data_IF_885783526728
#
_entry.id   IF_885783526728
#
_cell.length_a   1.000
_cell.length_b   1.000
_cell.length_c   1.000
_cell.angle_alpha   90.00
_cell.angle_beta   90.00
_cell.angle_gamma   90.00
#
_symmetry.space_group_name_H-M   'P 1'
#
loop_
_entity.id
_entity.type
_entity.pdbx_description
1 polymer ?
#
# COMPACT_ATOMS: atom_id res chain seq x y z
N UNK A 1 9.62 8.29 -20.08
CA UNK A 1 10.28 7.05 -19.83
C UNK A 1 9.30 6.27 -18.33
N UNK A 2 8.81 5.60 -18.04
CA UNK A 2 8.00 4.88 -17.20
C UNK A 2 8.95 4.46 -15.39
N UNK A 3 8.81 5.14 -14.78
CA UNK A 3 10.22 5.33 -13.24
C UNK A 3 9.70 3.65 -13.01
N UNK A 4 10.89 2.74 -12.72
CA UNK A 4 10.87 1.10 -12.21
C UNK A 4 10.34 1.33 -10.61
N UNK A 5 9.38 1.53 -10.64
CA UNK A 5 8.66 1.68 -8.98
C UNK A 5 7.54 0.72 -9.18
N UNK A 6 7.45 -0.84 -8.04
CA UNK A 6 6.22 -1.48 -7.55
C UNK A 6 5.35 -0.70 -6.46
N UNK A 7 4.80 -0.68 -6.56
CA UNK A 7 3.17 0.30 -5.77
C UNK A 7 2.58 -0.77 -5.32
N UNK A 8 2.63 -0.64 -3.95
CA UNK A 8 1.72 -1.65 -2.98
C UNK A 8 0.71 -0.93 -2.03
N UNK A 9 -0.25 -1.31 -1.80
CA UNK A 9 -1.24 -0.02 -0.84
C UNK A 9 -0.99 -1.67 0.41
N UNK A 10 -1.10 -0.99 1.82
CA UNK A 10 -1.22 -2.26 3.39
C UNK A 10 -1.86 -0.64 3.94
N UNK A 11 -3.20 -1.11 4.55
CA UNK A 11 -3.62 0.12 5.19
C UNK A 11 -4.28 -0.88 6.45
N UNK A 12 -4.13 -0.09 7.84
CA UNK A 12 -4.99 -0.57 8.90
C UNK A 12 -3.98 -1.25 10.26
N UNK A 13 -2.43 -0.42 9.69
CA UNK A 13 -1.21 -0.98 11.00
C UNK A 13 -1.59 -2.26 11.22
N UNK A 14 -2.09 -3.24 10.52
CA UNK A 14 -1.58 -4.80 10.69
C UNK A 14 -0.50 -5.13 10.26
N UNK A 15 0.39 -6.40 10.81
CA UNK A 15 0.92 -6.99 10.25
C UNK A 15 0.87 -7.32 9.33
N UNK A 16 1.57 -7.29 7.86
CA UNK A 16 1.74 -8.14 6.89
C UNK A 16 1.60 -9.42 7.36
N UNK A 17 1.10 -10.27 6.95
CA UNK A 17 1.03 -11.86 7.09
C UNK A 17 2.30 -12.54 5.89
N UNK A 18 3.00 -13.22 7.03
CA UNK A 18 4.18 -13.39 6.44
C UNK A 18 4.04 -14.13 5.30
N UNK A 19 3.23 -14.45 4.72
CA UNK A 19 3.19 -15.33 3.06
C UNK A 19 2.94 -13.88 2.60
N UNK A 20 2.26 -13.14 2.45
CA UNK A 20 2.42 -11.75 1.72
C UNK A 20 3.79 -10.99 2.04
N UNK A 21 4.25 -11.10 2.66
CA UNK A 21 6.06 -10.77 2.84
C UNK A 21 6.90 -11.22 2.29
N UNK A 22 6.59 -12.85 1.77
CA UNK A 22 7.43 -13.71 1.04
C UNK A 22 7.22 -13.42 -0.65
N UNK A 23 5.79 -12.89 -0.63
CA UNK A 23 5.60 -12.15 -2.23
C UNK A 23 5.90 -11.04 -2.03
N UNK A 24 6.05 -9.80 -1.51
CA UNK A 24 7.31 -8.44 -1.65
C UNK A 24 8.81 -8.81 -1.43
N UNK A 25 9.06 -9.77 -0.93
CA UNK A 25 10.50 -10.39 -1.17
C UNK A 25 11.03 -10.98 -2.22
N UNK A 26 9.79 -11.48 -3.13
CA UNK A 26 10.17 -12.29 -4.02
C UNK A 26 10.29 -10.89 -4.94
N UNK A 27 8.87 -9.65 -5.25
CA UNK A 27 9.26 -8.35 -6.08
C UNK A 27 11.24 -8.14 -6.20
N UNK A 28 11.33 -8.03 -4.31
CA UNK A 28 12.67 -7.19 -4.54
C UNK A 28 14.01 -8.86 -5.45
N UNK A 29 13.92 -9.73 -5.39
CA UNK A 29 14.66 -10.78 -5.66
C UNK A 29 14.50 -10.45 -7.58
N UNK A 30 13.14 -10.60 -7.89
CA UNK A 30 13.04 -10.68 -9.50
C UNK A 30 13.02 -8.89 -9.78
N UNK A 31 12.83 -7.91 -9.90
CA UNK A 31 13.18 -6.91 -10.23
C UNK A 31 14.07 -6.04 -8.91
N UNK A 32 15.68 -6.02 -9.21
CA UNK A 32 16.39 -5.30 -7.82
C UNK A 32 17.12 -4.28 -8.33
N UNK A 33 16.41 -3.60 -9.49
CA UNK A 33 16.58 -2.03 -9.74
C UNK A 33 15.27 -1.32 -9.56
N UNK A 34 14.27 -1.99 -9.22
CA UNK A 34 13.10 -1.45 -9.13
C UNK A 34 12.71 -1.18 -7.57
N UNK A 35 12.21 0.11 -7.61
CA UNK A 35 12.02 0.84 -6.12
C UNK A 35 10.38 -0.11 -5.50
N UNK A 36 10.52 -0.71 -4.66
CA UNK A 36 9.24 -1.18 -3.90
C UNK A 36 8.15 -0.23 -2.98
N UNK A 37 7.68 0.70 -2.95
CA UNK A 37 7.17 1.74 -2.35
C UNK A 37 5.31 0.98 -2.34
N UNK A 38 5.62 1.06 -0.50
CA UNK A 38 4.07 0.88 0.42
C UNK A 38 3.80 2.04 0.20
N UNK A 39 2.46 2.02 0.11
CA UNK A 39 1.49 3.50 0.66
C UNK A 39 0.67 2.74 1.80
N UNK A 40 0.81 3.63 2.83
CA UNK A 40 0.35 3.09 4.42
C UNK A 40 0.08 4.68 5.20
N UNK A 41 -0.23 4.50 6.24
CA UNK A 41 -0.86 5.53 7.18
C UNK A 41 0.32 6.63 7.33
N UNK A 42 1.53 6.06 7.37
CA UNK A 42 2.17 7.26 7.21
C UNK A 42 2.81 7.64 5.54
N UNK A 43 2.29 7.31 4.68
CA UNK A 43 2.77 7.99 2.85
C UNK A 43 1.47 8.44 3.08
N UNK A 44 0.76 8.35 3.13
CA UNK A 44 -0.35 9.23 2.46
C UNK A 44 -1.64 9.70 3.74
N UNK A 45 -2.18 10.77 4.11
CA UNK A 45 -3.08 11.34 4.82
C UNK A 45 -4.57 10.75 4.19
N UNK A 46 -5.09 9.63 5.55
CA UNK A 46 -6.32 9.41 5.14
C UNK A 46 -7.58 9.94 5.41
N UNK A 47 -6.95 11.18 6.22
CA UNK A 47 -8.14 12.11 6.32
C UNK A 47 -8.31 13.45 5.43
N UNK A 48 -7.57 13.52 4.86
CA UNK A 48 -7.48 14.88 3.73
C UNK A 48 -8.40 14.38 3.04
N UNK A 49 -9.17 13.58 2.55
CA UNK A 49 -10.84 13.26 2.34
C UNK A 49 -11.62 12.73 2.53
N UNK A 50 -12.68 13.10 2.62
CA UNK A 50 -13.97 12.67 3.56
C UNK A 50 -13.89 11.06 3.10
N UNK A 51 -13.93 10.39 1.52
CA UNK A 51 -14.57 8.92 1.73
C UNK A 51 -13.26 8.23 2.11
N UNK A 52 -12.18 8.76 1.97
CA UNK A 52 -10.88 8.08 2.68
C UNK A 52 -10.82 8.16 4.05
N UNK A 53 -11.23 9.28 4.96
CA UNK A 53 -11.52 9.10 6.53
C UNK A 53 -12.97 8.12 6.58
N UNK A 54 -13.78 7.92 6.26
CA UNK A 54 -15.05 7.49 6.86
C UNK A 54 -14.92 5.42 5.83
N UNK A 55 -13.87 5.43 5.16
CA UNK A 55 -13.89 3.68 4.44
C UNK A 55 -12.61 3.20 5.62
N UNK A 56 -11.50 4.22 6.07
CA UNK A 56 -10.98 3.75 7.19
C UNK A 56 -11.25 3.45 8.33
N UNK A 57 -12.06 4.93 8.73
CA UNK A 57 -13.05 4.87 10.33
C UNK A 57 -14.15 3.28 10.08
N UNK A 58 -14.70 2.59 9.03
CA UNK A 58 -15.00 1.78 9.13
C UNK A 58 -14.07 0.60 8.54
N UNK A 59 -13.03 0.25 8.62
CA UNK A 59 -12.22 -0.68 8.45
C UNK A 59 -12.18 -1.24 7.10
N UNK A 60 -12.65 -0.20 5.75
CA UNK A 60 -13.13 -0.19 4.53
C UNK A 60 -11.49 -0.09 3.90
N UNK A 61 -10.41 -1.25 4.03
CA UNK A 61 -9.27 -0.69 3.19
C UNK A 61 -9.60 -1.09 2.34
N UNK A 62 -9.25 -1.80 1.40
CA UNK A 62 -9.32 -1.87 0.22
C UNK A 62 -10.42 -0.72 -0.62
N UNK A 63 -11.43 -0.21 -0.35
CA UNK A 63 -11.81 1.06 -0.36
C UNK A 63 -10.56 2.65 -0.62
N UNK A 64 -10.17 2.27 0.98
CA UNK A 64 -8.81 3.66 0.51
C UNK A 64 -7.85 3.20 -0.08
N UNK A 65 -7.71 1.69 -0.62
CA UNK A 65 -6.48 1.57 -1.75
C UNK A 65 -7.10 1.98 -2.83
N UNK A 66 -8.37 1.69 -2.78
CA UNK A 66 -9.01 2.09 -4.66
C UNK A 66 -8.57 3.80 -4.91
N UNK A 67 -8.99 4.33 -3.67
CA UNK A 67 -8.68 6.09 -4.12
C UNK A 67 -7.03 6.39 -4.24
N UNK A 68 -6.50 5.74 -3.53
CA UNK A 68 -4.87 5.77 -3.42
C UNK A 68 -4.02 5.34 -4.47
N UNK A 69 -4.86 5.00 -5.10
CA UNK A 69 -4.22 3.72 -6.78
C UNK A 69 -3.94 5.24 -8.07
#
# INVERSE_FOLDING_TARGET
MIPKIIHYCWFGEKTIPEQLQQYINGWKEQCPDWEIRCWDEKSFDITQHSFTKSAYEQKKYAFVSDYVR
#
